data_IF_463456288689
#
_entry.id   IF_463456288689
#
_cell.length_a   1.000
_cell.length_b   1.000
_cell.length_c   1.000
_cell.angle_alpha   90.00
_cell.angle_beta   90.00
_cell.angle_gamma   90.00
#
_symmetry.space_group_name_H-M   'P 1'
#
loop_
_entity.id
_entity.type
_entity.pdbx_description
1 polymer ?
#
# COMPACT_ATOMS: atom_id res chain seq x y z
N UNK A 1 27.04 63.35 -65.19
CA UNK A 1 26.93 61.96 -64.28
C UNK A 1 27.88 61.71 -63.30
N UNK A 2 27.60 61.70 -62.06
CA UNK A 2 28.52 61.29 -61.19
C UNK A 2 27.95 59.95 -60.21
N UNK A 3 29.22 59.23 -60.37
CA UNK A 3 29.00 57.77 -60.11
C UNK A 3 29.41 57.78 -58.47
N UNK A 4 28.73 57.59 -57.35
CA UNK A 4 28.45 57.95 -56.26
C UNK A 4 28.81 56.17 -55.85
N UNK A 5 29.67 55.58 -55.33
CA UNK A 5 29.77 54.19 -55.22
C UNK A 5 29.91 54.79 -53.75
N UNK A 6 28.67 53.53 -52.82
CA UNK A 6 28.93 53.41 -51.44
C UNK A 6 29.29 51.78 -51.22
N UNK A 7 30.22 52.59 -50.44
CA UNK A 7 31.41 50.81 -49.65
C UNK A 7 30.23 50.44 -48.82
N UNK A 8 29.78 49.18 -49.14
CA UNK A 8 28.92 48.65 -47.81
C UNK A 8 29.91 48.01 -46.60
N UNK A 9 30.46 48.30 -45.70
CA UNK A 9 31.67 47.93 -44.93
C UNK A 9 30.48 46.78 -43.66
N UNK A 10 30.78 45.15 -44.22
CA UNK A 10 30.07 44.41 -43.82
C UNK A 10 31.07 44.02 -42.26
N UNK A 11 30.33 44.73 -40.76
CA UNK A 11 31.25 44.15 -39.91
C UNK A 11 30.71 42.88 -39.21
N UNK A 12 32.10 41.55 -39.60
CA UNK A 12 31.92 40.72 -39.06
C UNK A 12 32.37 40.84 -37.74
N UNK A 13 30.58 40.35 -36.88
CA UNK A 13 31.32 40.05 -35.18
C UNK A 13 31.62 38.44 -34.70
N UNK A 14 32.64 38.35 -34.84
CA UNK A 14 33.48 36.74 -34.81
C UNK A 14 32.78 36.26 -33.26
N UNK A 15 31.93 35.68 -33.04
CA UNK A 15 31.42 34.74 -31.84
C UNK A 15 32.47 34.23 -30.92
N UNK A 16 32.57 35.01 -29.78
CA UNK A 16 33.92 34.54 -28.91
C UNK A 16 33.25 32.61 -28.72
N UNK A 17 34.01 31.95 -28.76
CA UNK A 17 34.15 30.33 -28.37
C UNK A 17 34.14 30.73 -27.26
N UNK A 18 33.06 30.53 -26.05
CA UNK A 18 33.30 30.30 -24.42
C UNK A 18 34.45 29.21 -24.60
N UNK A 19 35.44 29.31 -23.73
CA UNK A 19 35.94 27.86 -23.02
C UNK A 19 35.35 27.37 -22.28
N UNK A 20 35.56 26.09 -22.92
CA UNK A 20 34.40 24.72 -22.12
C UNK A 20 35.42 24.48 -21.19
N UNK A 21 34.75 24.35 -19.71
CA UNK A 21 35.55 24.37 -18.44
C UNK A 21 36.12 22.90 -18.58
N UNK A 22 37.59 22.63 -17.76
CA UNK A 22 38.29 21.19 -18.30
C UNK A 22 37.90 20.47 -17.38
N UNK A 23 36.65 20.80 -16.44
CA UNK A 23 35.63 19.69 -15.16
C UNK A 23 34.84 19.29 -16.17
N UNK A 24 34.94 18.07 -16.20
CA UNK A 24 33.60 17.29 -16.70
C UNK A 24 32.59 17.88 -15.94
N UNK A 25 30.67 18.09 -16.59
CA UNK A 25 30.09 18.53 -15.63
C UNK A 25 29.16 16.53 -15.16
N UNK A 26 30.22 16.07 -15.49
CA UNK A 26 29.97 14.27 -14.58
C UNK A 26 30.99 14.59 -13.24
N UNK A 27 32.07 15.27 -13.07
CA UNK A 27 32.77 15.05 -12.39
C UNK A 27 32.59 16.19 -11.37
N UNK A 28 31.55 17.14 -11.77
CA UNK A 28 31.84 18.43 -10.93
C UNK A 28 30.22 17.87 -10.01
N UNK A 29 29.78 17.11 -10.60
CA UNK A 29 28.32 16.33 -9.56
C UNK A 29 29.06 14.92 -9.10
N UNK A 30 29.97 14.52 -8.89
CA UNK A 30 30.27 13.97 -7.79
C UNK A 30 30.41 14.25 -6.58
N UNK A 31 29.34 14.24 -6.11
CA UNK A 31 29.37 14.21 -4.48
C UNK A 31 29.76 13.39 -3.88
N UNK A 32 31.35 13.66 -3.27
CA UNK A 32 32.20 12.42 -2.45
C UNK A 32 31.03 12.30 -1.50
N UNK A 33 30.43 10.83 -1.52
CA UNK A 33 29.52 10.52 -0.79
C UNK A 33 30.44 9.71 0.41
N UNK A 34 30.48 10.08 1.54
CA UNK A 34 30.76 9.14 2.42
C UNK A 34 30.07 8.09 2.85
N UNK A 35 30.60 6.63 2.46
CA UNK A 35 29.84 5.35 2.60
C UNK A 35 29.76 4.98 3.89
N UNK A 36 28.62 4.90 4.23
CA UNK A 36 28.58 4.58 6.10
C UNK A 36 28.05 3.15 6.26
N UNK A 37 27.87 2.59 6.99
CA UNK A 37 27.90 1.22 7.75
C UNK A 37 26.26 0.95 6.93
N UNK A 38 25.32 1.56 6.46
CA UNK A 38 24.08 1.53 6.29
C UNK A 38 23.99 1.42 4.67
N UNK A 39 25.28 1.86 4.16
CA UNK A 39 25.52 1.67 2.74
C UNK A 39 25.88 0.52 2.42
N UNK A 40 26.59 0.12 2.84
CA UNK A 40 27.38 -1.24 2.91
C UNK A 40 26.24 -2.34 3.07
N UNK A 41 26.03 -2.30 3.83
CA UNK A 41 24.75 -3.02 4.37
C UNK A 41 23.59 -3.17 3.26
N UNK A 42 23.38 -2.59 2.50
CA UNK A 42 22.19 -2.11 1.79
C UNK A 42 22.96 -2.77 0.67
N UNK A 43 24.34 -2.18 -0.34
CA UNK A 43 24.72 -2.81 -1.44
C UNK A 43 25.15 -4.61 -1.26
N UNK A 44 25.60 -5.04 0.13
CA UNK A 44 25.68 -6.30 0.26
C UNK A 44 24.12 -7.43 0.16
N UNK A 45 23.06 -6.90 1.05
CA UNK A 45 21.95 -7.79 1.11
C UNK A 45 21.00 -6.84 -0.11
N UNK A 46 21.02 -5.81 -0.48
CA UNK A 46 20.10 -5.75 -1.80
C UNK A 46 20.33 -5.54 -3.06
N UNK A 47 21.47 -4.61 -3.24
CA UNK A 47 22.11 -4.38 -4.47
C UNK A 47 22.85 -5.57 -5.38
N UNK A 48 23.90 -6.50 -4.24
CA UNK A 48 24.62 -7.77 -5.20
C UNK A 48 23.74 -8.48 -5.51
N UNK A 49 22.74 -9.05 -4.29
CA UNK A 49 21.63 -10.43 -4.65
C UNK A 49 20.67 -9.99 -5.59
N UNK A 50 20.25 -8.93 -5.61
CA UNK A 50 18.79 -8.46 -6.26
C UNK A 50 18.48 -7.51 -7.59
N UNK A 51 19.73 -6.67 -7.74
CA UNK A 51 20.26 -5.55 -8.13
C UNK A 51 18.97 -4.23 -8.23
N UNK A 52 18.68 -4.29 -6.72
CA UNK A 52 18.19 -3.21 -6.26
C UNK A 52 19.41 -2.13 -5.45
N UNK A 53 19.13 -0.75 -6.26
CA UNK A 53 19.15 0.69 -5.67
C UNK A 53 18.30 0.95 -4.66
N UNK A 54 18.72 1.38 -3.44
CA UNK A 54 17.99 1.69 -2.66
C UNK A 54 18.97 3.49 -2.10
N UNK A 55 17.76 4.13 -3.09
CA UNK A 55 17.98 5.55 -1.98
C UNK A 55 17.33 6.47 -1.22
N UNK A 56 17.68 6.46 -0.22
CA UNK A 56 17.00 7.21 1.16
C UNK A 56 17.16 8.37 1.37
N UNK A 57 18.45 8.81 0.48
CA UNK A 57 18.73 10.46 0.44
C UNK A 57 18.19 11.48 -0.26
N UNK A 58 17.37 12.34 0.34
CA UNK A 58 16.45 13.10 -0.19
C UNK A 58 17.17 13.44 -1.39
N UNK A 59 16.47 13.80 -2.44
CA UNK A 59 16.39 14.88 -3.79
C UNK A 59 14.92 15.37 -3.29
N UNK A 60 15.21 16.49 -3.40
CA UNK A 60 14.04 17.14 -3.35
C UNK A 60 13.46 17.13 -4.76
N UNK A 61 14.19 17.10 -5.61
CA UNK A 61 13.93 17.21 -7.25
C UNK A 61 13.69 16.20 -7.84
N UNK A 62 13.16 14.99 -6.65
CA UNK A 62 12.57 13.54 -7.22
C UNK A 62 11.58 13.43 -5.88
N UNK A 63 10.68 14.01 -5.02
CA UNK A 63 9.92 13.62 -4.18
C UNK A 63 8.33 14.25 -4.85
N UNK A 64 7.48 13.93 -4.99
CA UNK A 64 5.98 14.40 -4.98
C UNK A 64 5.57 15.53 -4.37
N UNK A 65 5.13 16.80 -5.79
CA UNK A 65 4.89 17.71 -4.78
C UNK A 65 3.63 17.41 -3.96
N UNK A 66 2.92 17.76 -2.90
CA UNK A 66 2.42 17.89 -1.76
C UNK A 66 2.25 16.89 -0.77
N UNK A 67 3.30 15.62 -0.97
CA UNK A 67 3.17 14.98 0.47
C UNK A 67 4.13 15.36 1.31
N UNK A 68 4.26 14.86 2.76
CA UNK A 68 5.15 14.81 4.01
C UNK A 68 6.56 14.17 3.22
N UNK A 69 7.26 14.53 2.20
CA UNK A 69 7.96 13.39 1.96
C UNK A 69 9.53 14.37 2.46
N UNK A 70 9.95 13.98 3.48
CA UNK A 70 10.98 14.57 4.02
C UNK A 70 12.01 13.08 4.03
N UNK A 71 13.47 13.30 4.27
CA UNK A 71 14.45 12.41 4.16
C UNK A 71 13.98 11.47 5.64
N UNK A 72 14.09 10.37 5.73
CA UNK A 72 13.94 9.39 7.01
C UNK A 72 15.32 9.32 7.50
N UNK A 73 15.46 8.83 8.58
CA UNK A 73 16.32 8.49 9.94
C UNK A 73 17.12 7.18 9.28
N UNK A 74 18.17 7.07 9.63
CA UNK A 74 18.61 5.65 9.13
C UNK A 74 18.79 4.56 10.02
N UNK A 75 18.35 4.28 10.92
CA UNK A 75 17.90 3.44 11.97
C UNK A 75 16.59 2.90 11.44
N UNK A 76 15.73 3.91 10.76
CA UNK A 76 14.08 3.34 10.69
C UNK A 76 14.51 2.68 9.02
N UNK A 77 15.26 3.01 8.05
CA UNK A 77 15.19 2.87 6.97
C UNK A 77 16.09 1.57 7.11
N UNK A 78 17.03 0.85 8.04
CA UNK A 78 17.42 -0.38 8.52
C UNK A 78 16.49 -1.47 8.61
N UNK A 79 15.56 -1.10 9.20
CA UNK A 79 14.49 -1.91 10.05
C UNK A 79 13.08 -2.03 8.56
N UNK A 80 12.82 -1.04 8.37
CA UNK A 80 11.94 -1.43 6.92
C UNK A 80 12.66 -2.14 5.65
N UNK A 81 13.94 -1.87 5.44
CA UNK A 81 14.75 -2.67 5.05
C UNK A 81 15.07 -4.21 4.76
N UNK A 82 15.23 -4.83 6.68
CA UNK A 82 14.85 -5.94 6.96
C UNK A 82 13.75 -7.00 6.77
N UNK A 83 12.91 -5.85 7.58
CA UNK A 83 11.42 -6.47 7.32
C UNK A 83 11.15 -6.81 6.00
N UNK A 84 11.02 -5.83 4.75
CA UNK A 84 10.66 -6.14 3.41
C UNK A 84 11.81 -7.08 2.75
N UNK A 85 12.72 -7.37 3.05
CA UNK A 85 13.97 -8.32 2.80
C UNK A 85 13.41 -9.55 3.28
N UNK A 86 12.88 -9.89 4.54
CA UNK A 86 12.64 -11.14 4.80
C UNK A 86 11.03 -11.33 4.51
N UNK A 87 10.03 -10.11 4.95
CA UNK A 87 8.51 -10.80 4.18
C UNK A 87 8.65 -10.81 2.67
N UNK A 88 9.21 -9.92 1.67
CA UNK A 88 9.27 -10.24 0.62
C UNK A 88 10.59 -10.60 -0.28
N UNK A 89 11.42 -10.36 -0.22
CA UNK A 89 12.38 -11.04 -1.60
C UNK A 89 12.80 -12.53 -0.95
N UNK A 90 12.82 -12.71 0.77
CA UNK A 90 13.18 -14.18 0.64
C UNK A 90 11.76 -15.30 0.41
N UNK A 91 10.70 -14.50 0.41
CA UNK A 91 9.49 -15.41 0.63
C UNK A 91 8.82 -15.46 -0.70
N UNK A 92 9.75 -14.78 -1.36
CA UNK A 92 9.04 -14.98 -3.08
C UNK A 92 10.48 -16.02 -4.34
N UNK A 93 11.33 -15.91 -2.73
CA UNK A 93 12.82 -17.03 -3.07
C UNK A 93 12.61 -18.19 -2.54
N UNK A 94 11.42 -18.78 -1.81
CA UNK A 94 11.64 -19.87 -0.98
C UNK A 94 11.46 -21.55 -2.34
N UNK A 95 12.01 -22.50 -2.19
CA UNK A 95 11.63 -23.19 -3.21
C UNK A 95 10.26 -23.69 -3.32
N UNK A 96 9.42 -23.84 -2.12
CA UNK A 96 8.05 -24.25 -2.33
C UNK A 96 7.19 -22.66 -2.99
N UNK A 97 8.01 -21.72 -3.23
CA UNK A 97 7.00 -20.58 -3.92
C UNK A 97 7.77 -20.22 -5.05
N UNK A 98 8.41 -19.57 -5.75
CA UNK A 98 9.23 -19.19 -6.94
C UNK A 98 10.31 -19.83 -7.00
N UNK A 99 11.14 -19.99 -5.94
CA UNK A 99 12.52 -20.75 -5.79
C UNK A 99 13.85 -19.48 -6.11
N UNK A 100 14.53 -19.87 -5.80
CA UNK A 100 16.03 -18.75 -5.42
C UNK A 100 16.20 -17.79 -7.12
N UNK A 101 15.73 -18.67 -8.20
CA UNK A 101 15.90 -17.32 -9.38
C UNK A 101 14.70 -16.95 -9.82
N UNK A 102 13.80 -17.30 -8.61
CA UNK A 102 12.42 -15.90 -9.50
C UNK A 102 12.56 -14.69 -9.62
N UNK A 103 13.26 -13.96 -8.89
CA UNK A 103 13.40 -12.43 -8.66
C UNK A 103 14.49 -12.20 -9.98
N UNK A 104 15.04 -12.64 -10.40
CA UNK A 104 15.45 -12.42 -11.41
C UNK A 104 15.08 -11.90 -12.54
N UNK A 105 15.78 -10.23 -13.03
CA UNK A 105 15.03 -9.49 -13.88
C UNK A 105 13.31 -9.20 -13.44
N UNK A 106 13.23 -9.37 -12.20
CA UNK A 106 11.51 -9.66 -11.92
C UNK A 106 11.56 -8.11 -10.65
N UNK A 107 12.56 -7.96 -10.01
CA UNK A 107 12.87 -6.63 -9.37
C UNK A 107 12.31 -5.33 -9.70
N UNK A 108 12.13 -4.09 -9.08
CA UNK A 108 12.12 -3.11 -8.81
C UNK A 108 13.56 -2.67 -9.15
N UNK A 109 14.11 -1.97 -10.62
CA UNK A 109 15.55 -1.29 -10.15
C UNK A 109 15.88 -0.80 -9.15
N UNK A 110 14.89 0.73 -8.37
CA UNK A 110 15.17 1.40 -7.50
C UNK A 110 14.02 1.43 -6.35
N UNK A 111 14.31 1.37 -4.95
CA UNK A 111 13.77 1.59 -3.81
C UNK A 111 13.75 2.89 -3.39
N UNK A 112 12.88 4.04 -3.54
CA UNK A 112 12.85 5.33 -3.01
C UNK A 112 12.37 5.21 -1.34
N UNK A 113 12.54 5.28 -0.30
CA UNK A 113 12.38 5.87 0.71
C UNK A 113 11.58 7.26 1.35
N UNK A 114 10.90 7.58 2.04
CA UNK A 114 10.58 8.95 2.65
C UNK A 114 9.94 8.73 4.26
N UNK A 115 10.32 9.74 4.60
CA UNK A 115 9.98 9.76 6.46
C UNK A 115 8.68 9.82 6.38
N UNK A 116 7.86 10.57 5.97
CA UNK A 116 6.00 10.67 6.23
C UNK A 116 5.50 10.33 5.19
N UNK A 117 4.18 9.86 5.67
CA UNK A 117 2.87 9.74 4.79
C UNK A 117 2.86 10.20 3.14
N UNK A 118 2.24 8.81 2.75
CA UNK A 118 1.66 9.09 1.46
C UNK A 118 0.28 9.55 1.37
N UNK A 119 -0.23 10.93 1.63
CA UNK A 119 -1.39 11.55 1.57
C UNK A 119 -1.76 12.32 0.54
N UNK A 120 -2.86 11.58 -0.56
CA UNK A 120 -3.30 12.80 -1.50
C UNK A 120 -3.90 14.03 -0.91
N UNK A 121 -4.14 15.22 -2.04
CA UNK A 121 -5.43 16.28 -1.88
C UNK A 121 -6.44 16.39 -1.53
N UNK A 122 -6.97 14.91 -1.10
CA UNK A 122 -8.44 14.25 -0.61
C UNK A 122 -8.30 13.89 0.82
N UNK A 123 -7.01 13.69 0.96
CA UNK A 123 -6.88 12.87 2.54
C UNK A 123 -6.70 11.33 2.81
N UNK A 124 -6.69 10.71 1.25
CA UNK A 124 -6.39 9.45 1.46
C UNK A 124 -4.59 9.25 1.13
N UNK A 125 -4.96 7.68 1.93
CA UNK A 125 -3.15 7.41 1.90
C UNK A 125 -3.30 6.79 0.73
N UNK A 126 -1.80 6.65 -0.06
CA UNK A 126 -1.66 6.22 -1.36
C UNK A 126 -0.51 4.69 -0.88
N UNK A 127 -0.49 3.74 -1.72
CA UNK A 127 -0.17 2.39 -1.38
C UNK A 127 1.27 2.26 -2.10
N UNK A 128 1.13 3.69 -3.22
CA UNK A 128 2.11 3.30 -4.27
C UNK A 128 1.85 5.30 -4.94
N UNK A 129 3.88 5.77 -5.06
CA UNK A 129 3.40 6.79 -6.49
C UNK A 129 2.67 6.83 -7.77
N UNK A 130 1.62 7.08 -8.11
CA UNK A 130 0.60 7.26 -8.89
C UNK A 130 1.79 7.71 -10.53
N UNK A 131 2.86 8.70 -10.24
CA UNK A 131 4.06 9.19 -11.27
C UNK A 131 4.73 8.78 -11.58
N UNK A 132 4.89 7.44 -11.06
CA UNK A 132 6.31 6.53 -11.39
C UNK A 132 6.24 5.42 -12.11
N UNK A 133 7.28 4.71 -12.75
CA UNK A 133 6.84 3.77 -13.32
C UNK A 133 6.79 2.22 -12.33
N UNK A 134 6.52 1.37 -11.97
CA UNK A 134 6.61 0.13 -11.48
C UNK A 134 7.87 -0.85 -11.36
N UNK A 135 8.87 0.33 -12.06
CA UNK A 135 10.49 -0.23 -11.59
C UNK A 135 10.79 0.42 -10.87
N UNK A 136 10.63 2.01 -10.50
CA UNK A 136 10.59 2.10 -8.86
C UNK A 136 9.77 1.82 -8.04
N UNK A 137 9.93 1.53 -7.04
CA UNK A 137 9.51 1.24 -5.48
C UNK A 137 9.21 2.26 -4.78
N UNK A 138 8.35 2.85 -4.40
CA UNK A 138 8.31 4.22 -2.99
C UNK A 138 7.52 3.73 -1.76
N UNK A 139 8.45 3.81 -0.85
CA UNK A 139 7.95 3.57 0.27
C UNK A 139 7.68 4.88 1.86
N UNK A 140 6.60 4.77 2.14
CA UNK A 140 6.36 5.91 2.42
C UNK A 140 6.39 5.61 4.04
N UNK A 141 5.94 6.66 5.04
CA UNK A 141 6.03 6.55 6.58
C UNK A 141 7.17 6.23 7.42
N UNK A 142 8.08 6.17 6.70
CA UNK A 142 9.76 5.20 7.11
C UNK A 142 9.53 5.45 8.72
N UNK A 143 9.68 7.19 9.34
CA UNK A 143 9.89 7.43 10.67
C UNK A 143 8.81 7.21 11.72
N UNK A 144 7.95 6.79 11.27
CA UNK A 144 6.74 6.09 11.83
C UNK A 144 6.62 4.82 12.02
N UNK A 145 7.51 3.80 11.22
CA UNK A 145 7.27 2.33 11.49
C UNK A 145 7.77 1.64 12.28
N UNK A 146 7.33 0.56 13.09
CA UNK A 146 7.63 -0.02 13.69
C UNK A 146 7.80 -1.91 13.65
N UNK A 147 8.68 -2.66 13.74
CA UNK A 147 8.41 -3.80 13.04
C UNK A 147 8.16 -4.96 14.38
N UNK A 148 7.50 -4.44 15.27
CA UNK A 148 6.34 -4.50 16.37
C UNK A 148 5.22 -4.28 16.29
N UNK A 149 4.87 -3.39 16.11
CA UNK A 149 3.65 -3.06 15.38
C UNK A 149 2.96 -3.73 14.09
N UNK A 150 1.90 -4.95 14.15
CA UNK A 150 1.39 -5.85 13.52
C UNK A 150 0.93 -4.74 12.12
N UNK A 151 0.20 -3.49 12.49
CA UNK A 151 -0.60 -2.60 11.48
C UNK A 151 -0.10 -1.86 11.01
N UNK A 152 1.58 -1.44 11.31
CA UNK A 152 2.40 -0.44 10.33
C UNK A 152 3.31 -1.78 9.59
N UNK A 153 3.50 -3.05 10.21
CA UNK A 153 4.30 -4.55 9.26
C UNK A 153 2.88 -4.53 7.94
N UNK A 154 1.88 -4.72 8.61
CA UNK A 154 1.18 -4.91 7.79
C UNK A 154 0.57 -3.95 6.55
N UNK A 155 0.90 -2.44 6.95
CA UNK A 155 0.65 -1.63 5.57
C UNK A 155 1.93 -1.22 5.02
N UNK A 156 2.61 -1.84 5.24
CA UNK A 156 4.11 -1.67 4.63
C UNK A 156 4.30 -2.36 3.95
N UNK A 157 3.46 -3.70 4.06
CA UNK A 157 3.95 -5.23 3.54
C UNK A 157 2.34 -5.13 2.34
N UNK A 158 1.63 -4.86 2.33
CA UNK A 158 0.02 -4.31 1.46
C UNK A 158 0.64 -3.26 0.84
N UNK A 159 1.53 -2.60 0.87
CA UNK A 159 2.60 -1.18 -0.02
C UNK A 159 3.11 -2.51 -0.95
N UNK A 160 4.49 -2.71 -0.32
CA UNK A 160 5.14 -3.19 -1.47
C UNK A 160 4.84 -4.89 -2.00
N UNK A 161 3.96 -4.89 -1.27
CA UNK A 161 2.86 -6.45 -2.34
C UNK A 161 2.12 -5.64 -3.68
N UNK A 162 1.85 -4.59 -3.07
CA UNK A 162 0.47 -3.91 -4.48
C UNK A 162 1.44 -3.58 -5.83
N UNK A 163 2.83 -2.77 -5.22
CA UNK A 163 3.92 -2.11 -6.11
C UNK A 163 4.50 -2.95 -7.11
N UNK A 164 4.81 -3.88 -6.08
CA UNK A 164 5.78 -5.95 -6.67
C UNK A 164 4.39 -6.30 -7.76
N UNK A 165 3.29 -6.23 -7.24
CA UNK A 165 2.22 -7.02 -8.93
C UNK A 165 2.50 -5.95 -9.80
N UNK A 166 2.10 -4.67 -9.18
CA UNK A 166 2.35 -3.74 -10.69
C UNK A 166 3.65 -3.84 -11.46
N UNK A 167 4.77 -4.76 -11.32
CA UNK A 167 5.79 -4.55 -11.95
C UNK A 167 5.80 -6.10 -12.63
N UNK A 168 5.28 -6.77 -11.59
CA UNK A 168 5.30 -8.48 -12.33
C UNK A 168 3.85 -8.23 -13.79
N UNK A 169 2.79 -7.39 -13.67
CA UNK A 169 1.86 -6.91 -14.32
C UNK A 169 2.68 -6.28 -15.93
N UNK A 170 3.35 -5.47 -15.43
CA UNK A 170 4.04 -4.84 -16.20
C UNK A 170 5.21 -5.69 -17.32
N UNK A 171 5.92 -6.73 -16.73
CA UNK A 171 7.08 -7.70 -17.44
C UNK A 171 6.22 -8.71 -17.87
N UNK A 172 5.25 -9.79 -17.50
CA UNK A 172 4.47 -10.33 -17.66
C UNK A 172 3.12 -10.09 -17.71
N UNK A 173 2.57 -9.61 -18.98
CA UNK A 173 1.19 -8.93 -19.23
C UNK A 173 -0.07 -9.97 -18.88
N UNK A 174 -1.28 -9.65 -17.94
CA UNK A 174 -2.38 -10.20 -18.12
C UNK A 174 -3.44 -9.90 -18.78
N UNK A 175 -4.63 -10.26 -19.56
CA UNK A 175 -5.47 -9.78 -20.34
C UNK A 175 -6.18 -8.88 -19.79
N UNK A 176 -5.92 -7.34 -19.84
CA UNK A 176 -6.85 -6.71 -18.68
C UNK A 176 -7.84 -5.88 -19.63
N UNK A 177 -8.14 -6.81 -20.84
CA UNK A 177 -9.51 -6.05 -21.19
C UNK A 177 -10.41 -7.19 -20.54
N UNK A 178 -10.05 -8.16 -20.56
CA UNK A 178 -11.45 -9.35 -19.72
C UNK A 178 -11.24 -9.37 -18.09
N UNK A 179 -10.17 -8.56 -17.57
CA UNK A 179 -9.99 -8.42 -16.21
C UNK A 179 -11.11 -7.32 -16.20
N UNK A 180 -11.02 -5.94 -16.85
CA UNK A 180 -11.53 -5.05 -16.81
C UNK A 180 -13.13 -4.69 -16.93
N UNK A 181 -13.58 -5.94 -17.96
CA UNK A 181 -14.61 -6.32 -17.74
C UNK A 181 -15.54 -7.04 -16.93
N UNK A 182 -14.74 -7.30 -16.01
CA UNK A 182 -15.43 -7.94 -14.72
C UNK A 182 -16.09 -6.51 -13.85
N UNK A 183 -15.54 -5.61 -13.88
CA UNK A 183 -15.70 -4.77 -13.19
C UNK A 183 -15.92 -3.08 -13.78
N UNK A 184 -16.76 -3.56 -15.03
CA UNK A 184 -17.14 -2.52 -16.06
C UNK A 184 -17.66 -1.22 -15.60
N UNK A 185 -17.80 0.01 -15.67
CA UNK A 185 -18.38 1.49 -14.99
C UNK A 185 -18.43 1.08 -13.50
N UNK A 186 -17.75 0.11 -12.57
CA UNK A 186 -17.40 0.70 -11.17
C UNK A 186 -16.47 0.70 -10.92
N UNK A 187 -15.59 1.28 -11.44
CA UNK A 187 -14.11 2.19 -11.33
C UNK A 187 -14.45 3.80 -11.03
N UNK A 188 -13.71 4.44 -10.19
CA UNK A 188 -13.67 6.00 -10.08
C UNK A 188 -13.03 6.62 -10.46
N UNK A 189 -13.01 8.07 -10.86
CA UNK A 189 -12.42 8.95 -11.49
C UNK A 189 -11.13 9.45 -10.76
N UNK A 190 -11.34 9.16 -9.28
CA UNK A 190 -10.32 9.94 -8.76
C UNK A 190 -10.60 9.44 -6.80
N UNK A 191 -9.82 9.70 -5.91
CA UNK A 191 -10.02 9.34 -4.31
C UNK A 191 -11.42 10.05 -3.86
N UNK A 192 -11.29 11.10 -4.57
CA UNK A 192 -12.85 12.19 -4.14
C UNK A 192 -14.36 11.34 -4.11
N UNK A 193 -14.13 10.49 -4.70
CA UNK A 193 -15.35 9.34 -4.89
C UNK A 193 -14.87 8.33 -4.02
N UNK A 194 -14.25 7.89 -3.38
CA UNK A 194 -14.21 6.77 -2.91
C UNK A 194 -15.20 7.27 -1.71
N UNK A 195 -15.41 6.19 -1.09
CA UNK A 195 -16.49 6.26 0.16
C UNK A 195 -16.39 6.47 1.22
N UNK A 196 -16.66 7.99 1.74
CA UNK A 196 -16.40 8.62 2.90
C UNK A 196 -16.69 8.25 4.06
N UNK A 197 -15.95 7.85 4.93
CA UNK A 197 -16.37 7.57 6.34
C UNK A 197 -15.11 8.18 7.19
N UNK A 198 -15.91 8.37 8.88
CA UNK A 198 -14.59 8.76 9.72
C UNK A 198 -14.31 7.35 10.38
N UNK A 199 -13.03 7.02 10.37
CA UNK A 199 -12.68 5.88 10.96
C UNK A 199 -12.96 5.30 12.35
N UNK A 200 -13.95 4.42 12.07
CA UNK A 200 -13.97 3.19 13.55
C UNK A 200 -12.93 2.82 14.16
N UNK A 201 -12.13 2.57 13.76
CA UNK A 201 -10.79 3.01 14.24
C UNK A 201 -10.62 3.94 16.13
N UNK A 202 -11.18 4.97 15.39
CA UNK A 202 -11.23 6.25 16.29
C UNK A 202 -11.85 5.96 17.66
N UNK A 203 -12.83 5.27 17.65
CA UNK A 203 -14.52 4.82 18.27
C UNK A 203 -13.89 3.44 19.24
N UNK A 204 -12.85 2.38 18.90
CA UNK A 204 -12.25 1.23 19.35
C UNK A 204 -11.39 1.52 20.39
N UNK A 205 -11.62 0.47 21.38
CA UNK A 205 -11.00 0.23 22.53
C UNK A 205 -10.76 -0.86 22.90
N UNK A 206 -9.61 -1.63 22.95
CA UNK A 206 -9.39 -3.02 23.67
C UNK A 206 -9.92 -2.73 25.29
N UNK A 207 -10.48 -3.99 25.43
CA UNK A 207 -11.00 -3.97 27.02
C UNK A 207 -9.77 -4.09 27.81
N UNK A 208 -8.74 -4.56 27.73
CA UNK A 208 -7.44 -4.10 28.44
C UNK A 208 -7.46 -2.69 28.79
N UNK A 209 -7.60 -1.55 28.02
CA UNK A 209 -7.68 -0.15 28.02
C UNK A 209 -8.47 0.26 28.78
N UNK A 210 -9.63 0.00 28.75
CA UNK A 210 -10.58 0.48 29.84
C UNK A 210 -10.40 0.73 30.87
N UNK A 211 -9.47 -0.30 31.83
CA UNK A 211 -9.26 0.22 33.23
C UNK A 211 -8.05 0.79 34.01
N UNK A 212 -7.53 1.78 32.56
CA UNK A 212 -6.58 2.70 32.80
C UNK A 212 -6.71 3.91 32.79
N UNK A 213 -7.67 4.44 32.21
CA UNK A 213 -8.10 5.63 31.93
C UNK A 213 -9.22 6.32 33.03
N UNK A 214 -8.84 7.44 33.61
CA UNK A 214 -9.13 8.02 34.39
C UNK A 214 -9.22 9.60 33.64
N UNK A 215 -8.78 10.01 32.56
CA UNK A 215 -8.94 10.92 31.55
C UNK A 215 -9.11 10.87 30.18
N UNK A 216 -10.72 10.62 30.12
CA UNK A 216 -11.36 10.49 28.79
C UNK A 216 -11.41 11.76 28.55
N UNK A 217 -10.45 12.82 27.73
CA UNK A 217 -10.54 13.90 27.06
C UNK A 217 -12.07 14.24 26.33
N UNK A 218 -12.82 14.72 26.75
CA UNK A 218 -14.26 15.76 26.32
C UNK A 218 -14.69 15.35 25.02
N UNK A 219 -14.28 14.97 24.25
CA UNK A 219 -14.59 14.94 22.62
C UNK A 219 -15.19 13.35 21.90
N UNK A 220 -15.32 12.50 22.36
CA UNK A 220 -16.23 11.39 21.79
C UNK A 220 -17.16 10.90 23.05
N UNK A 221 -18.64 10.92 22.74
CA UNK A 221 -19.88 9.90 23.57
C UNK A 221 -19.20 8.99 23.65
N UNK A 222 -19.12 7.77 23.00
CA UNK A 222 -18.70 6.30 23.28
C UNK A 222 -17.58 5.81 22.31
N UNK A 223 -17.65 4.78 22.79
CA UNK A 223 -16.40 3.67 22.38
C UNK A 223 -16.85 2.08 22.18
N UNK A 224 -16.60 1.81 20.92
CA UNK A 224 -16.86 0.21 21.31
C UNK A 224 -15.71 -0.50 21.76
N UNK A 225 -15.90 -1.96 22.26
CA UNK A 225 -15.00 -2.82 23.13
C UNK A 225 -14.84 -3.83 22.44
N UNK A 226 -13.70 -4.02 22.10
CA UNK A 226 -12.85 -5.58 21.66
C UNK A 226 -12.04 -5.99 22.18
N UNK A 227 -12.29 -7.81 22.58
CA UNK A 227 -12.00 -8.53 23.47
C UNK A 227 -10.84 -9.16 22.68
N UNK A 228 -11.00 -9.35 21.09
CA UNK A 228 -9.61 -9.79 20.82
C UNK A 228 -8.88 -8.81 19.93
N UNK A 229 -7.16 -9.06 20.56
CA UNK A 229 -6.27 -8.11 19.97
C UNK A 229 -5.83 -8.56 18.59
N UNK A 230 -6.38 -9.37 17.85
CA UNK A 230 -6.20 -9.20 16.39
C UNK A 230 -7.70 -8.22 15.40
N UNK A 231 -9.15 -8.92 16.61
CA UNK A 231 -10.10 -7.95 15.68
C UNK A 231 -9.74 -6.39 15.77
N UNK A 232 -9.34 -5.87 17.06
CA UNK A 232 -8.89 -4.40 17.60
C UNK A 232 -7.73 -4.51 16.32
N UNK A 233 -6.84 -5.54 16.13
CA UNK A 233 -5.42 -4.72 15.63
C UNK A 233 -6.20 -4.69 13.43
N UNK A 234 -7.37 -5.58 13.30
CA UNK A 234 -8.29 -5.75 11.94
C UNK A 234 -8.67 -4.40 11.67
N UNK A 235 -9.17 -3.70 12.89
CA UNK A 235 -10.11 -2.90 12.50
C UNK A 235 -9.43 -1.28 12.64
N UNK A 236 -8.40 -1.36 13.12
CA UNK A 236 -7.20 -0.37 13.01
C UNK A 236 -6.69 -0.12 11.64
N UNK A 237 -6.43 -1.47 10.44
CA UNK A 237 -5.89 -1.55 9.42
C UNK A 237 -7.07 -0.31 8.42
N UNK A 238 -8.14 -0.16 9.09
CA UNK A 238 -9.15 0.92 7.93
C UNK A 238 -8.97 0.80 6.33
N UNK A 239 -8.73 1.59 5.96
CA UNK A 239 -8.95 1.51 4.01
C UNK A 239 -8.12 0.26 3.38
N UNK A 240 -7.18 0.00 4.37
CA UNK A 240 -6.10 -0.93 3.89
C UNK A 240 -6.68 -2.50 3.71
N UNK A 241 -7.40 -2.45 4.47
CA UNK A 241 -8.07 -4.02 4.46
C UNK A 241 -9.18 -4.28 3.80
N UNK A 242 -9.55 -5.60 3.82
CA UNK A 242 -10.84 -6.01 3.15
C UNK A 242 -12.25 -6.04 3.96
N UNK A 243 -12.98 -5.93 4.14
CA UNK A 243 -14.45 -5.85 4.96
C UNK A 243 -14.27 -7.22 5.56
N UNK A 244 -14.39 -7.00 7.50
CA UNK A 244 -14.22 -7.86 7.87
C UNK A 244 -15.24 -7.53 9.24
N UNK A 245 -16.56 -8.32 9.67
CA UNK A 245 -17.36 -8.10 10.93
C UNK A 245 -16.65 -8.37 11.72
N UNK A 246 -16.60 -7.64 13.15
CA UNK A 246 -16.29 -7.68 14.16
C UNK A 246 -17.18 -7.47 15.28
N UNK A 247 -17.83 -8.59 16.00
CA UNK A 247 -18.36 -8.63 16.83
C UNK A 247 -18.04 -7.94 18.25
N UNK A 248 -18.49 -6.94 19.11
CA UNK A 248 -17.63 -5.98 19.74
C UNK A 248 -18.52 -6.83 21.14
N UNK A 249 -18.06 -6.17 22.58
CA UNK A 249 -18.86 -6.87 23.72
C UNK A 249 -19.27 -5.87 24.54
N UNK A 250 -19.70 -4.80 23.64
CA UNK A 250 -20.20 -3.03 23.96
C UNK A 250 -19.71 -2.27 23.78
N UNK A 251 -20.72 -1.25 23.75
CA UNK A 251 -20.23 0.03 23.61
C UNK A 251 -20.36 0.84 25.32
N UNK A 252 -19.08 1.62 25.19
CA UNK A 252 -18.81 2.57 26.35
C UNK A 252 -19.56 3.86 25.83
N UNK A 253 -20.53 4.98 26.86
CA UNK A 253 -20.36 5.78 26.84
C UNK A 253 -19.64 6.89 27.85
N UNK A 254 -19.64 7.91 27.54
CA UNK A 254 -18.85 8.94 28.57
C UNK A 254 -18.63 8.94 30.00
N UNK A 255 -19.52 8.21 30.52
CA UNK A 255 -19.03 8.66 32.01
C UNK A 255 -19.13 7.06 32.80
N UNK A 256 -18.59 6.09 32.13
CA UNK A 256 -18.37 4.76 32.74
C UNK A 256 -17.46 3.72 32.29
N UNK A 257 -16.80 3.30 32.85
CA UNK A 257 -15.88 2.38 32.15
C UNK A 257 -16.30 1.08 33.00
N UNK A 258 -16.73 1.16 34.23
CA UNK A 258 -17.29 0.13 35.43
C UNK A 258 -18.38 -0.46 35.62
N UNK A 259 -19.35 0.44 34.53
CA UNK A 259 -20.91 0.09 34.58
C UNK A 259 -21.07 -1.30 33.79
N UNK A 260 -20.57 -1.36 33.05
CA UNK A 260 -20.98 -1.86 30.78
C UNK A 260 -20.53 -3.43 31.58
N UNK A 261 -19.09 -3.71 31.89
CA UNK A 261 -18.62 -4.83 31.79
C UNK A 261 -19.38 -5.81 33.28
N UNK A 262 -20.10 -4.75 34.14
CA UNK A 262 -20.19 -5.38 35.10
C UNK A 262 -21.99 -5.83 35.15
N UNK A 263 -22.46 -4.52 34.80
CA UNK A 263 -24.53 -4.95 34.16
C UNK A 263 -24.27 -5.36 33.29
N UNK A 264 -25.33 -6.13 33.32
CA UNK A 264 -25.91 -7.01 31.70
C UNK A 264 -26.60 -6.44 30.80
N UNK A 265 -26.30 -5.09 30.71
CA UNK A 265 -26.85 -4.49 29.58
C UNK A 265 -25.92 -4.14 28.67
N UNK A 266 -24.79 -5.12 28.25
CA UNK A 266 -23.88 -4.95 26.96
C UNK A 266 -24.39 -5.47 26.07
N UNK A 267 -24.70 -4.89 25.05
CA UNK A 267 -25.58 -4.70 23.58
C UNK A 267 -24.19 -5.17 22.76
N UNK A 268 -24.03 -6.04 22.64
CA UNK A 268 -22.80 -6.76 21.49
C UNK A 268 -23.98 -6.01 20.18
N UNK A 269 -22.88 -5.56 19.47
CA UNK A 269 -22.95 -5.04 18.48
C UNK A 269 -22.34 -5.63 16.93
N UNK A 270 -22.53 -5.82 15.93
CA UNK A 270 -21.46 -6.16 15.00
C UNK A 270 -20.85 -4.92 14.08
N UNK A 271 -19.58 -4.35 14.34
CA UNK A 271 -18.94 -3.40 13.89
C UNK A 271 -17.95 -4.20 12.63
N UNK A 272 -18.37 -3.22 11.12
CA UNK A 272 -17.54 -4.01 9.98
C UNK A 272 -16.35 -2.73 10.16
N UNK A 273 -15.36 -3.23 9.25
CA UNK A 273 -14.23 -2.39 8.91
C UNK A 273 -14.60 -1.51 7.41
N UNK A 274 -14.09 -0.33 6.95
CA UNK A 274 -14.11 0.29 5.52
C UNK A 274 -14.53 -0.45 4.55
N UNK A 275 -13.38 -1.39 4.33
CA UNK A 275 -13.34 -2.51 3.16
C UNK A 275 -14.97 -3.09 2.85
N UNK A 276 -15.97 -3.15 3.86
CA UNK A 276 -17.26 -3.52 2.96
C UNK A 276 -18.03 -2.69 2.05
N UNK A 277 -17.32 -1.19 1.91
CA UNK A 277 -17.95 -0.75 1.21
C UNK A 277 -17.45 -1.10 -0.30
N UNK A 278 -16.10 -1.56 -0.49
CA UNK A 278 -15.74 -1.78 -1.52
C UNK A 278 -16.00 -3.34 -2.04
N UNK A 279 -16.37 -4.02 -1.02
CA UNK A 279 -16.72 -5.63 -1.23
C UNK A 279 -18.48 -5.50 -1.56
N UNK A 280 -19.14 -4.78 -1.27
CA UNK A 280 -20.53 -4.36 -1.67
C UNK A 280 -20.69 -3.96 -3.44
N UNK A 281 -19.33 -3.38 -3.82
CA UNK A 281 -19.03 -3.13 -5.15
C UNK A 281 -18.73 -3.80 -6.02
N UNK A 282 -18.45 -5.16 -5.36
CA UNK A 282 -17.43 -5.97 -6.13
C UNK A 282 -15.77 -6.17 -6.45
N UNK A 283 -15.26 -4.96 -4.94
CA UNK A 283 -14.01 -4.84 -5.28
C UNK A 283 -13.44 -5.26 -3.91
N UNK A 284 -12.28 -5.76 -3.78
CA UNK A 284 -11.91 -6.30 -2.30
C UNK A 284 -11.44 -5.35 -1.18
N UNK A 285 -10.50 -4.22 -1.63
CA UNK A 285 -10.48 -2.97 -1.29
C UNK A 285 -10.99 -1.82 -1.98
N UNK A 286 -10.40 -0.79 -0.93
CA UNK A 286 -11.12 0.54 -1.35
C UNK A 286 -10.00 1.14 -2.75
N UNK A 287 -9.12 0.98 -2.70
CA UNK A 287 -7.83 0.88 -3.59
C UNK A 287 -8.03 0.26 -4.96
N UNK A 288 -8.96 -0.87 -4.46
CA UNK A 288 -8.87 -1.97 -5.79
C UNK A 288 -9.98 -0.80 -6.90
N UNK A 289 -10.74 0.49 -6.45
CA UNK A 289 -12.21 0.80 -7.24
C UNK A 289 -11.31 2.33 -7.89
N UNK A 290 -9.60 2.47 -8.22
CA UNK A 290 -9.09 3.39 -8.60
C UNK A 290 -8.80 3.17 -10.46
N UNK A 291 -8.38 1.78 -10.25
CA UNK A 291 -8.04 1.28 -11.56
C UNK A 291 -8.22 -0.12 -12.04
N UNK A 292 -8.61 -0.86 -13.11
CA UNK A 292 -8.27 -1.94 -13.10
C UNK A 292 -6.63 -3.05 -13.08
N UNK A 293 -5.78 -2.15 -13.07
CA UNK A 293 -4.04 -2.18 -12.82
C UNK A 293 -4.08 -2.15 -11.47
N UNK A 294 -5.13 -1.19 -10.56
CA UNK A 294 -4.62 -1.29 -8.89
C UNK A 294 -5.56 -2.28 -8.50
N UNK A 295 -7.04 -2.29 -8.94
CA UNK A 295 -7.48 -3.98 -9.09
C UNK A 295 -7.12 -4.87 -8.85
N UNK A 296 -6.19 -5.28 -9.81
CA UNK A 296 -5.45 -6.33 -10.08
C UNK A 296 -4.41 -6.46 -8.93
N UNK A 297 -3.41 -5.32 -8.98
CA UNK A 297 -2.25 -5.32 -7.91
C UNK A 297 -3.29 -5.59 -6.57
N UNK A 298 -4.25 -5.10 -6.39
CA UNK A 298 -5.13 -5.42 -4.89
C UNK A 298 -5.37 -6.66 -4.57
N UNK A 299 -6.00 -7.49 -5.46
CA UNK A 299 -6.26 -8.81 -5.55
C UNK A 299 -5.02 -9.94 -5.20
N UNK A 300 -4.26 -9.40 -5.65
CA UNK A 300 -2.84 -9.93 -5.27
C UNK A 300 -2.41 -9.51 -4.16
N UNK A 301 -2.05 -8.46 -3.72
CA UNK A 301 -1.61 -7.78 -2.49
C UNK A 301 -2.70 -8.27 -1.38
N UNK A 302 -3.84 -8.48 -1.69
CA UNK A 302 -4.86 -9.27 -0.32
C UNK A 302 -4.46 -10.69 -0.16
N UNK A 303 -4.13 -11.18 -0.88
CA UNK A 303 -3.99 -12.88 -0.97
C UNK A 303 -2.48 -13.05 -0.09
N UNK A 304 -1.71 -11.60 -0.91
CA UNK A 304 -0.23 -11.77 0.43
C UNK A 304 -0.32 -11.75 1.68
N UNK A 305 -1.49 -10.52 2.27
CA UNK A 305 -1.35 -9.76 3.67
C UNK A 305 -3.24 -10.27 3.93
N UNK A 306 -3.97 -10.82 4.24
CA UNK A 306 -5.28 -11.76 4.75
C UNK A 306 -5.21 -13.15 4.30
N UNK A 307 -5.15 -13.76 5.17
CA UNK A 307 -5.99 -15.17 5.18
C UNK A 307 -6.89 -15.50 4.23
N UNK A 308 -7.00 -16.77 3.91
CA UNK A 308 -8.18 -17.49 3.07
C UNK A 308 -9.41 -16.97 3.60
N UNK A 309 -9.58 -17.06 4.84
CA UNK A 309 -11.05 -17.08 5.64
C UNK A 309 -11.22 -15.12 5.80
N UNK A 310 -10.23 -14.31 5.65
CA UNK A 310 -10.60 -12.98 5.51
C UNK A 310 -10.95 -12.80 4.04
N UNK A 311 -10.17 -13.33 2.95
CA UNK A 311 -11.18 -13.14 1.96
C UNK A 311 -12.58 -13.51 1.48
N UNK A 312 -12.35 -15.05 2.05
CA UNK A 312 -14.00 -15.60 2.08
C UNK A 312 -15.06 -14.94 2.54
N UNK A 313 -14.93 -14.37 3.91
CA UNK A 313 -15.43 -13.52 4.59
C UNK A 313 -15.89 -11.95 4.10
N UNK A 314 -14.63 -10.85 3.12
CA UNK A 314 -15.05 -10.11 2.51
C UNK A 314 -16.16 -10.77 1.12
N UNK A 315 -15.85 -11.45 0.53
CA UNK A 315 -16.86 -12.11 -0.89
C UNK A 315 -18.36 -12.35 -0.09
N UNK A 316 -18.26 -12.92 1.12
CA UNK A 316 -19.75 -13.13 2.15
C UNK A 316 -20.79 -11.82 2.31
N UNK A 317 -19.58 -11.14 2.62
CA UNK A 317 -20.18 -9.28 2.82
C UNK A 317 -20.52 -8.74 1.86
N UNK A 318 -19.59 -8.73 0.72
CA UNK A 318 -20.18 -8.40 -0.45
C UNK A 318 -21.24 -8.59 -0.97
N UNK A 319 -21.94 -9.88 -0.39
CA UNK A 319 -23.11 -10.60 -0.84
C UNK A 319 -24.36 -9.71 0.30
N UNK A 320 -24.07 -9.02 0.70
CA UNK A 320 -25.13 -8.29 1.96
C UNK A 320 -25.04 -6.86 1.70
N UNK A 321 -27.31 -7.11 1.20
CA UNK A 321 -27.35 -5.68 0.69
C UNK A 321 -27.46 -4.23 1.17
N UNK A 322 -27.63 -3.35 0.84
CA UNK A 322 -27.33 -2.53 2.07
C UNK A 322 -28.63 -1.78 2.38
N UNK A 323 -29.73 -2.10 1.54
CA UNK A 323 -31.37 -2.21 2.21
C UNK A 323 -31.62 -3.65 1.91
N UNK A 324 -31.85 -4.57 2.69
CA UNK A 324 -32.53 -5.88 2.10
C UNK A 324 -34.12 -6.11 1.59
N UNK A 325 -34.49 -5.11 1.72
CA UNK A 325 -36.08 -4.67 1.18
C UNK A 325 -36.23 -3.77 -0.24
N UNK A 326 -35.05 -4.00 -0.50
CA UNK A 326 -34.86 -2.86 -2.36
C UNK A 326 -34.37 -4.23 -2.95
N UNK A 327 -34.74 -4.17 -3.76
CA UNK A 327 -34.12 -5.45 -5.15
C UNK A 327 -33.63 -5.36 -6.00
N UNK A 328 -32.95 -3.59 -6.23
CA UNK A 328 -31.84 -3.33 -6.75
C UNK A 328 -30.48 -3.79 -5.84
N UNK A 329 -30.43 -3.43 -4.77
CA UNK A 329 -29.57 -3.52 -3.58
C UNK A 329 -29.40 -5.46 -3.83
N UNK A 330 -29.96 -5.91 -3.60
CA UNK A 330 -30.37 -7.81 -3.70
C UNK A 330 -29.65 -7.82 -4.88
N UNK A 331 -29.36 -6.84 -6.67
CA UNK A 331 -29.58 -7.79 -6.75
C UNK A 331 -27.71 -7.16 -7.19
N UNK A 332 -27.43 -5.83 -6.92
CA UNK A 332 -26.06 -5.48 -6.88
C UNK A 332 -24.71 -6.62 -6.41
N UNK A 333 -25.97 -6.72 -4.93
CA UNK A 333 -25.47 -7.71 -3.91
C UNK A 333 -24.71 -9.14 -4.39
N UNK A 334 -25.82 -9.84 -5.47
CA UNK A 334 -25.53 -10.86 -5.70
C UNK A 334 -24.09 -10.71 -7.04
N UNK A 335 -24.21 -9.29 -8.01
CA UNK A 335 -23.23 -9.05 -8.86
C UNK A 335 -21.83 -8.74 -7.89
N UNK A 336 -22.51 -8.33 -6.73
CA UNK A 336 -20.98 -8.33 -6.09
C UNK A 336 -20.27 -9.39 -5.92
N UNK A 337 -21.15 -10.66 -5.16
CA UNK A 337 -19.93 -11.91 -5.29
C UNK A 337 -19.57 -12.33 -5.99
N UNK A 338 -20.46 -12.31 -7.29
CA UNK A 338 -20.05 -12.88 -8.67
C UNK A 338 -18.90 -11.94 -8.95
N UNK A 339 -18.59 -11.22 -9.39
CA UNK A 339 -17.49 -10.06 -9.55
C UNK A 339 -16.09 -10.40 -8.94
N UNK A 340 -16.20 -10.67 -7.12
CA UNK A 340 -14.98 -10.79 -6.39
C UNK A 340 -14.64 -12.25 -6.96
N UNK A 341 -15.15 -13.29 -7.01
CA UNK A 341 -15.41 -14.75 -7.21
C UNK A 341 -14.42 -14.74 -8.51
N UNK A 342 -15.22 -13.66 -10.15
CA UNK A 342 -14.35 -14.04 -10.96
C UNK A 342 -12.73 -13.30 -10.68
N UNK A 343 -12.62 -12.62 -10.23
CA UNK A 343 -11.26 -11.48 -10.00
C UNK A 343 -10.46 -12.57 -9.22
N UNK A 344 -11.33 -12.89 -8.47
CA UNK A 344 -10.27 -14.48 -7.83
C UNK A 344 -9.87 -15.55 -8.25
N UNK A 345 -10.85 -16.19 -9.39
CA UNK A 345 -10.38 -17.06 -10.28
C UNK A 345 -9.24 -16.46 -11.20
N UNK A 346 -9.34 -15.14 -12.01
CA UNK A 346 -8.83 -14.17 -13.11
C UNK A 346 -6.83 -14.48 -11.94
N UNK A 347 -7.10 -13.88 -11.04
CA UNK A 347 -5.78 -13.99 -10.12
C UNK A 347 -5.26 -14.96 -10.35
N UNK A 348 -5.72 -16.14 -9.66
CA UNK A 348 -5.47 -17.36 -9.73
C UNK A 348 -4.66 -18.09 -10.67
N UNK A 349 -5.57 -17.83 -11.32
CA UNK A 349 -5.32 -18.48 -12.86
C UNK A 349 -4.42 -18.10 -13.48
N UNK A 350 -3.87 -16.05 -13.22
CA UNK A 350 -2.86 -15.91 -13.78
C UNK A 350 -1.81 -16.50 -13.24
N UNK A 351 -1.83 -16.23 -11.70
CA UNK A 351 -0.48 -16.60 -11.15
C UNK A 351 0.10 -18.25 -11.36
N UNK A 352 -0.78 -19.19 -11.71
CA UNK A 352 -0.71 -20.09 -12.09
C UNK A 352 0.39 -20.07 -13.75
N UNK A 353 -0.60 -19.60 -14.19
CA UNK A 353 -0.05 -19.77 -15.55
C UNK A 353 1.14 -18.37 -16.28
N UNK A 354 0.94 -17.45 -15.84
CA UNK A 354 2.05 -16.62 -16.11
C UNK A 354 3.73 -16.38 -14.92
N UNK A 355 2.65 -16.42 -14.28
CA UNK A 355 4.13 -16.09 -12.65
C UNK A 355 4.53 -17.24 -12.34
N UNK A 356 4.27 -18.75 -12.23
CA UNK A 356 4.43 -20.00 -12.23
C UNK A 356 4.58 -20.38 -10.77
N UNK A 357 3.58 -19.48 -9.76
CA UNK A 357 3.49 -19.80 -8.52
C UNK A 357 1.84 -19.74 -8.01
N UNK A 358 2.05 -21.07 -7.43
CA UNK A 358 0.73 -21.31 -6.40
C UNK A 358 0.14 -20.78 -5.61
N UNK A 359 -0.68 -19.41 -6.21
CA UNK A 359 -1.10 -18.43 -5.09
C UNK A 359 -1.36 -18.13 -4.02
N UNK A 360 -2.56 -19.64 -3.68
CA UNK A 360 -2.96 -19.79 -2.53
C UNK A 360 -2.05 -20.66 -1.31
N UNK A 361 -0.89 -21.37 -1.58
CA UNK A 361 0.10 -21.94 -1.04
C UNK A 361 1.06 -20.70 -0.83
N UNK A 362 1.09 -19.58 -1.77
CA UNK A 362 1.94 -18.22 -1.11
C UNK A 362 1.17 -17.76 -0.17
N UNK A 363 -0.18 -17.01 -0.05
CA UNK A 363 -1.35 -16.80 0.49
C UNK A 363 -0.25 -16.93 2.07
N UNK A 364 -0.99 -18.57 2.33
CA UNK A 364 -0.56 -19.41 3.62
C UNK A 364 0.88 -19.01 4.57
N UNK A 365 1.73 -19.02 3.59
CA UNK A 365 2.90 -18.83 3.23
C UNK A 365 3.35 -17.55 4.08
N UNK A 366 2.82 -16.57 3.20
CA UNK A 366 2.96 -15.07 3.39
C UNK A 366 2.00 -14.62 4.76
N UNK A 367 1.12 -14.77 4.90
CA UNK A 367 0.67 -14.81 6.61
C UNK A 367 1.17 -15.41 7.68
N UNK A 368 1.59 -16.40 7.30
CA UNK A 368 2.67 -17.10 8.54
C UNK A 368 3.81 -16.59 8.90
N UNK A 369 4.19 -16.23 7.86
CA UNK A 369 5.81 -15.07 7.62
C UNK A 369 5.68 -13.80 8.55
N UNK A 370 4.26 -13.37 7.87
CA UNK A 370 4.13 -11.75 8.69
C UNK A 370 3.86 -11.94 10.17
N UNK A 371 3.07 -13.18 10.18
CA UNK A 371 2.84 -13.26 11.87
C UNK A 371 3.86 -13.35 13.03
N UNK A 372 4.63 -14.70 12.07
CA UNK A 372 5.85 -14.53 12.78
C UNK A 372 7.19 -13.76 13.10
N UNK A 373 7.13 -12.66 12.35
CA UNK A 373 8.13 -11.41 12.23
C UNK A 373 7.58 -10.87 13.06
N UNK A 374 6.18 -10.17 13.34
CA UNK A 374 6.02 -9.60 14.49
C UNK A 374 5.69 -10.00 15.89
N UNK A 375 6.19 -11.30 15.97
CA UNK A 375 6.05 -12.25 17.29
C UNK A 375 7.50 -12.47 17.81
N UNK A 376 8.47 -12.29 17.10
CA UNK A 376 9.74 -11.98 17.65
C UNK A 376 10.14 -11.35 18.51
#
# INVERSE_FOLDING_TARGET
>A
MRRIYIILTLVLLSCNKEKLSDQSVVEANIVQRNYTELDTWIRNEFTLPYGIEVNYRWDGNTAPKGSYTYPPEAKNIQKVLQTIKHLWLETYTLANVGGKDFLKGKNPIKIYMYGGQNVDENGVELLSNTATTSAEMHLYDVNNFDEKDYAKVFALMRSVHHQFAKRLMELLPYDRDKFLKISSGGYVSNTKELPEREPIAKYIRKASDCTRDRDVQANQSFAYVVKADQDFLTLRMGFFSVGKNVTTQGKLYKDNCEEVLNNGNSVSEVVSTEGIRANRRGFFTIHSMLSPEDDMAEVVSTYLTHSAKDVENAIALGGIPFNPSDPEDQQEAQEAVKKLRQKQEFVEDYFKKEIKINLKRMQTISIQRLKSYVNQ
#
